data_IF_345865223289
#
_entry.id   IF_345865223289
#
_cell.length_a   1.000
_cell.length_b   1.000
_cell.length_c   1.000
_cell.angle_alpha   90.00
_cell.angle_beta   90.00
_cell.angle_gamma   90.00
#
_symmetry.space_group_name_H-M   'P 1'
#
loop_
_entity.id
_entity.type
_entity.pdbx_description
1 polymer ?
#
# COMPACT_ATOMS: atom_id res chain seq x y z
N UNK A 1 4.43 -17.44 0.77
CA UNK A 1 4.97 -16.70 1.56
C UNK A 1 4.00 -15.19 1.19
N UNK A 2 3.81 -14.06 2.52
CA UNK A 2 3.06 -13.26 2.22
C UNK A 2 3.96 -11.89 2.14
N UNK A 3 3.25 -11.19 0.90
CA UNK A 3 4.33 -10.03 0.75
C UNK A 3 3.07 -8.65 0.69
N UNK A 4 3.56 -7.47 0.82
CA UNK A 4 2.66 -6.36 0.53
C UNK A 4 3.04 -5.67 -0.65
N UNK A 5 2.06 -5.50 -1.41
CA UNK A 5 1.98 -4.97 -2.67
C UNK A 5 0.54 -3.98 -3.18
N UNK A 6 0.75 -3.73 -4.64
CA UNK A 6 -0.25 -2.59 -4.71
C UNK A 6 -1.16 -3.72 -5.74
N UNK A 7 -2.31 -3.40 -5.20
CA UNK A 7 -3.43 -4.30 -6.23
C UNK A 7 -4.23 -2.70 -6.76
N UNK A 8 -4.44 -3.14 -8.01
CA UNK A 8 -5.07 -1.84 -8.83
C UNK A 8 -6.47 -2.43 -8.75
N UNK A 9 -7.38 -1.15 -8.29
CA UNK A 9 -8.73 -0.76 -8.84
C UNK A 9 -9.11 0.33 -9.81
N UNK A 10 -10.33 1.06 -9.22
CA UNK A 10 -10.66 2.00 -10.23
C UNK A 10 -10.52 1.62 -11.62
N UNK A 11 -11.62 2.78 -12.80
CA UNK A 11 -11.56 2.77 -13.75
C UNK A 11 -10.34 3.09 -14.26
N UNK A 12 -10.18 2.55 -15.61
CA UNK A 12 -9.20 2.32 -16.84
C UNK A 12 -8.16 3.96 -16.45
N UNK A 13 -8.65 5.08 -16.76
CA UNK A 13 -8.89 6.34 -16.66
C UNK A 13 -8.19 6.51 -15.48
N UNK A 14 -8.97 6.42 -14.02
CA UNK A 14 -8.46 6.58 -12.89
C UNK A 14 -7.61 5.51 -12.11
N UNK A 15 -6.11 5.15 -12.57
CA UNK A 15 -6.11 4.30 -11.84
C UNK A 15 -5.92 4.60 -10.14
N UNK A 16 -6.06 3.55 -9.15
CA UNK A 16 -6.21 3.12 -7.65
C UNK A 16 -5.78 2.25 -7.25
N UNK A 17 -4.59 2.63 -5.90
CA UNK A 17 -4.82 1.23 -5.91
C UNK A 17 -4.54 0.91 -4.11
N UNK A 18 -5.07 -0.10 -3.89
CA UNK A 18 -4.98 -0.76 -2.44
C UNK A 18 -3.60 -1.36 -2.23
N UNK A 19 -3.12 -1.27 -0.74
CA UNK A 19 -1.95 -2.00 -0.67
C UNK A 19 -2.38 -2.77 0.16
N UNK A 20 -2.12 -3.95 -0.40
CA UNK A 20 -2.45 -5.40 0.35
C UNK A 20 -1.60 -6.06 1.12
N UNK A 21 -1.96 -6.78 1.85
CA UNK A 21 -1.23 -8.08 2.48
C UNK A 21 -1.64 -9.71 1.81
N UNK A 22 -0.88 -10.06 1.14
CA UNK A 22 -1.49 -11.62 0.20
C UNK A 22 -0.11 -12.48 -0.12
N UNK A 23 -0.87 -13.60 -0.35
CA UNK A 23 0.03 -14.76 -0.66
C UNK A 23 0.30 -14.41 -1.80
N UNK A 24 2.19 -14.34 -1.99
CA UNK A 24 2.92 -13.75 -3.45
C UNK A 24 2.20 -14.37 -4.50
N UNK A 25 1.67 -16.00 -4.41
CA UNK A 25 1.11 -16.67 -5.61
C UNK A 25 0.01 -16.44 -6.15
N UNK A 26 -1.18 -15.30 -5.28
CA UNK A 26 -2.27 -14.79 -5.71
C UNK A 26 -1.83 -13.71 -6.72
N UNK A 27 -2.95 -13.78 -7.78
CA UNK A 27 -2.81 -12.57 -8.68
C UNK A 27 -2.65 -11.23 -8.08
N UNK A 28 -2.45 -10.17 -9.15
CA UNK A 28 -2.24 -9.14 -8.31
C UNK A 28 -3.83 -8.51 -7.82
N UNK A 29 -4.33 -8.44 -8.85
CA UNK A 29 -6.06 -7.62 -8.14
C UNK A 29 -6.69 -9.02 -7.67
N UNK A 30 -6.74 -9.95 -6.98
CA UNK A 30 -7.06 -11.08 -6.70
C UNK A 30 -7.28 -10.98 -5.28
N UNK A 31 -7.34 -12.06 -4.84
CA UNK A 31 -7.61 -12.13 -3.31
C UNK A 31 -6.74 -11.89 -2.63
N UNK A 32 -6.64 -11.34 -1.38
CA UNK A 32 -5.83 -10.68 -0.31
C UNK A 32 -6.49 -10.83 1.18
N UNK A 33 -5.27 -10.80 1.87
CA UNK A 33 -5.44 -10.99 3.48
C UNK A 33 -6.07 -9.59 3.94
N UNK A 34 -5.24 -8.55 3.94
CA UNK A 34 -5.83 -7.76 4.13
C UNK A 34 -5.30 -6.37 3.79
N UNK A 35 -6.27 -5.21 3.23
CA UNK A 35 -5.85 -4.29 3.02
C UNK A 35 -5.04 -2.79 4.51
N UNK A 36 -4.06 -2.55 3.75
CA UNK A 36 -3.10 -1.87 4.78
C UNK A 36 -2.86 -0.59 4.34
N UNK A 37 -3.45 -0.07 3.47
CA UNK A 37 -3.32 1.46 2.59
C UNK A 37 -4.17 1.72 1.59
N UNK A 38 -3.66 2.68 0.72
CA UNK A 38 -4.04 2.80 -0.77
C UNK A 38 -3.22 4.33 -1.10
N UNK A 39 -2.84 4.04 -2.44
CA UNK A 39 -2.20 5.16 -3.40
C UNK A 39 -3.57 5.60 -4.16
N UNK A 40 -3.75 6.77 -4.58
CA UNK A 40 -4.00 7.25 -5.42
C UNK A 40 -3.19 8.63 -6.55
N UNK A 41 -2.94 7.60 -7.80
CA UNK A 41 -1.76 8.81 -7.97
C UNK A 41 -2.53 9.98 -9.06
N UNK A 42 -3.81 10.10 -9.08
CA UNK A 42 -4.54 11.02 -9.55
C UNK A 42 -5.52 11.52 -8.84
N UNK A 43 -4.89 11.73 -7.54
CA UNK A 43 -6.13 12.97 -6.31
C UNK A 43 -5.78 13.89 -6.66
N UNK A 44 -7.20 14.21 -6.64
CA UNK A 44 -7.32 16.03 -6.97
C UNK A 44 -6.75 16.67 -5.71
N UNK A 45 -6.74 18.29 -5.92
CA UNK A 45 -6.18 19.06 -4.65
C UNK A 45 -6.90 18.85 -3.94
N UNK A 46 -6.77 18.52 -2.92
CA UNK A 46 -7.41 18.54 -1.28
C UNK A 46 -7.61 17.37 -0.85
N UNK A 47 -7.29 16.14 -1.87
CA UNK A 47 -7.89 14.95 -1.30
C UNK A 47 -6.27 14.12 -1.17
N UNK A 48 -6.75 13.13 -0.28
CA UNK A 48 -5.63 12.04 -0.04
C UNK A 48 -5.19 11.58 -0.91
N UNK A 49 -3.52 11.23 -1.60
CA UNK A 49 -3.31 10.47 -2.35
C UNK A 49 -2.64 9.52 -1.56
N UNK A 50 -2.49 9.27 -0.35
CA UNK A 50 -1.54 8.06 -0.25
C UNK A 50 -1.95 7.91 1.39
N UNK A 51 -2.20 6.67 1.80
CA UNK A 51 -2.80 6.38 3.24
C UNK A 51 -1.67 5.49 3.66
N UNK A 52 -1.14 4.71 4.55
CA UNK A 52 -0.67 3.65 4.84
C UNK A 52 -0.88 3.45 6.52
N UNK A 53 -1.53 2.11 6.98
CA UNK A 53 -1.52 2.08 8.25
C UNK A 53 -0.12 1.17 8.54
N UNK A 54 0.67 2.17 9.41
CA UNK A 54 2.01 1.83 9.91
C UNK A 54 2.19 0.76 10.59
N UNK A 55 1.36 0.39 11.80
CA UNK A 55 1.48 0.14 12.50
C UNK A 55 1.05 -2.07 11.55
N UNK A 56 0.24 -2.02 11.04
CA UNK A 56 -0.35 -2.73 10.29
C UNK A 56 0.86 -3.57 8.97
N UNK A 57 1.67 -2.74 8.24
CA UNK A 57 3.18 -2.54 7.61
C UNK A 57 3.74 -3.47 8.77
N UNK A 58 4.30 -3.00 9.98
CA UNK A 58 5.03 -3.34 11.10
C UNK A 58 4.89 -4.58 11.40
N UNK A 59 3.31 -4.48 11.81
CA UNK A 59 2.89 -6.15 12.27
C UNK A 59 3.35 -7.33 10.95
N UNK A 60 2.91 -7.17 9.78
CA UNK A 60 3.13 -7.80 8.43
C UNK A 60 4.72 -8.11 8.23
N UNK A 61 5.48 -7.23 8.49
CA UNK A 61 6.98 -7.23 8.37
C UNK A 61 7.89 -8.00 9.47
N UNK A 62 7.37 -7.49 10.81
CA UNK A 62 7.83 -8.42 11.81
C UNK A 62 7.13 -10.26 11.69
N UNK A 63 6.42 -10.61 11.13
CA UNK A 63 6.03 -11.81 10.79
C UNK A 63 6.55 -11.91 9.66
N UNK A 64 7.29 -11.66 9.10
CA UNK A 64 8.20 -11.97 7.83
C UNK A 64 7.81 -11.91 6.75
N UNK A 65 6.86 -11.12 6.45
CA UNK A 65 6.41 -10.57 4.84
C UNK A 65 7.28 -9.21 4.19
N UNK A 66 7.39 -9.79 3.29
CA UNK A 66 8.02 -8.71 2.21
C UNK A 66 7.49 -7.61 1.89
N UNK A 67 7.95 -5.96 1.80
CA UNK A 67 7.32 -5.07 0.87
C UNK A 67 8.10 -5.13 -0.28
N UNK A 68 6.81 -5.38 -1.54
CA UNK A 68 7.33 -4.73 -2.58
C UNK A 68 7.98 -3.57 -3.01
N UNK A 69 8.91 -3.91 -3.60
CA UNK A 69 9.65 -2.30 -4.18
C UNK A 69 8.66 -0.61 -4.33
N UNK A 70 7.89 -0.83 -5.10
CA UNK A 70 7.03 0.09 -4.64
C UNK A 70 6.18 0.18 -3.63
N UNK A 71 5.58 -0.57 -2.79
CA UNK A 71 5.08 -0.51 -1.62
C UNK A 71 6.35 -0.13 -1.02
N UNK A 72 7.47 -0.45 -0.83
CA UNK A 72 8.74 0.00 0.34
C UNK A 72 8.85 1.46 -0.27
N UNK A 73 8.89 1.87 -1.41
CA UNK A 73 9.19 3.04 -1.50
C UNK A 73 8.16 4.03 -0.86
N UNK A 74 6.84 3.74 -0.86
CA UNK A 74 5.41 4.81 -0.41
C UNK A 74 5.70 4.63 1.41
N UNK A 75 6.12 3.73 2.05
CA UNK A 75 6.32 3.66 3.28
C UNK A 75 7.13 4.36 3.69
N UNK A 76 8.54 4.09 2.72
CA UNK A 76 9.23 5.59 3.57
C UNK A 76 8.74 6.52 3.15
N UNK A 77 8.61 7.14 1.99
CA UNK A 77 7.73 8.52 1.82
C UNK A 77 6.99 8.71 2.18
N UNK A 78 5.64 8.10 3.05
CA UNK A 78 4.54 8.33 3.97
C UNK A 78 5.44 8.51 5.31
N UNK A 79 6.32 7.70 5.64
CA UNK A 79 6.69 7.84 7.38
C UNK A 79 7.79 9.46 7.11
N UNK A 80 8.34 9.64 6.40
CA UNK A 80 8.95 10.75 6.56
C UNK A 80 7.87 11.91 6.29
N UNK A 81 7.10 11.94 5.56
CA UNK A 81 5.71 13.05 5.53
C UNK A 81 5.11 13.46 7.06
N UNK A 82 4.79 11.96 7.49
CA UNK A 82 4.01 11.88 8.84
C UNK A 82 5.03 12.73 9.94
N UNK A 83 6.43 12.17 10.10
CA UNK A 83 7.34 12.71 10.77
C UNK A 83 7.58 14.01 10.73
N UNK A 84 7.24 14.47 9.63
CA UNK A 84 7.52 16.10 8.99
C UNK A 84 6.47 16.99 9.74
N UNK A 85 5.29 16.31 9.40
CA UNK A 85 4.15 16.78 9.96
C UNK A 85 3.73 16.72 11.86
N UNK A 86 4.66 15.74 12.37
CA UNK A 86 4.33 15.80 13.77
C UNK A 86 5.08 16.95 14.57
#
# INVERSE_FOLDING_TARGET
MVVIRMARGGSKKRPFYNLVATDSRNRRDGRFIERVGFYNPVASEGSESLRISLDRVQYWTNSGAQLSPAVERLVKDYSAKVSAAA
#
